data_IF_772898970776
#
_entry.id   IF_772898970776
#
_cell.length_a   1.000
_cell.length_b   1.000
_cell.length_c   1.000
_cell.angle_alpha   90.00
_cell.angle_beta   90.00
_cell.angle_gamma   90.00
#
_symmetry.space_group_name_H-M   'P 1'
#
loop_
_entity.id
_entity.type
_entity.pdbx_description
1 polymer ?
#
# COMPACT_ATOMS: atom_id res chain seq x y z
N UNK A 1 -26.25 -20.74 39.33
CA UNK A 1 -25.95 -19.47 38.71
C UNK A 1 -25.81 -19.28 37.21
N UNK A 2 -26.41 -19.29 36.41
CA UNK A 2 -26.41 -19.20 34.86
C UNK A 2 -26.42 -17.78 34.07
N UNK A 3 -24.70 -17.65 33.55
CA UNK A 3 -24.97 -16.44 33.22
C UNK A 3 -25.21 -16.76 31.76
N UNK A 4 -26.20 -15.47 31.98
CA UNK A 4 -26.73 -15.26 30.44
C UNK A 4 -25.72 -14.72 29.56
N UNK A 5 -25.44 -14.94 28.93
CA UNK A 5 -24.54 -14.85 27.90
C UNK A 5 -25.42 -14.07 27.26
N UNK A 6 -24.82 -12.56 26.62
CA UNK A 6 -25.31 -11.36 26.20
C UNK A 6 -24.91 -11.30 24.90
N UNK A 7 -25.95 -12.33 23.52
CA UNK A 7 -25.72 -12.14 22.86
C UNK A 7 -25.81 -11.25 21.95
N UNK A 8 -26.44 -9.87 22.64
CA UNK A 8 -26.35 -8.85 21.99
C UNK A 8 -25.28 -7.39 21.90
N UNK A 9 -23.74 -7.96 22.68
CA UNK A 9 -22.96 -7.24 22.52
C UNK A 9 -22.15 -8.22 21.62
N UNK A 10 -21.94 -9.13 21.53
CA UNK A 10 -21.10 -9.71 20.48
C UNK A 10 -21.80 -9.79 19.13
N UNK A 11 -22.72 -9.65 18.74
CA UNK A 11 -23.54 -9.35 17.65
C UNK A 11 -23.49 -7.84 17.34
N UNK A 12 -22.93 -6.86 18.13
CA UNK A 12 -22.61 -5.25 17.89
C UNK A 12 -21.61 -5.31 17.88
N UNK A 13 -20.29 -6.32 18.53
CA UNK A 13 -18.78 -5.99 18.24
C UNK A 13 -18.37 -6.54 16.44
N UNK A 14 -18.44 -7.83 16.21
CA UNK A 14 -18.86 -8.09 14.96
C UNK A 14 -19.35 -7.36 14.20
N UNK A 15 -20.18 -6.43 13.88
CA UNK A 15 -20.70 -5.46 13.12
C UNK A 15 -20.22 -4.09 13.12
N UNK A 16 -19.61 -3.66 14.08
CA UNK A 16 -18.62 -2.28 14.10
C UNK A 16 -17.37 -3.14 13.26
N UNK A 17 -16.50 -3.97 13.80
CA UNK A 17 -15.48 -4.25 13.03
C UNK A 17 -15.54 -4.65 11.65
N UNK A 18 -16.80 -5.34 11.28
CA UNK A 18 -17.17 -5.57 9.36
C UNK A 18 -16.75 -4.17 9.06
N UNK A 19 -17.43 -3.29 9.65
CA UNK A 19 -17.42 -2.26 9.31
C UNK A 19 -16.42 -1.08 9.26
N UNK A 20 -15.34 -1.31 10.16
CA UNK A 20 -14.31 -0.84 10.32
C UNK A 20 -13.36 -1.95 9.49
N UNK A 21 -13.25 -2.73 9.04
CA UNK A 21 -12.89 -3.74 7.68
C UNK A 21 -13.05 -2.87 6.73
N UNK A 22 -14.67 -2.83 6.09
CA UNK A 22 -14.66 -2.40 4.70
C UNK A 22 -14.08 -0.87 5.05
N UNK A 23 -14.31 0.01 5.57
CA UNK A 23 -13.50 1.26 5.81
C UNK A 23 -12.06 0.76 5.33
N UNK A 24 -11.59 0.26 6.05
CA UNK A 24 -9.52 0.39 5.69
C UNK A 24 -9.72 -0.58 4.81
N UNK A 25 -10.49 -1.30 3.89
CA UNK A 25 -10.56 -1.95 2.91
C UNK A 25 -10.32 -0.42 1.51
N UNK A 26 -11.54 0.04 1.59
CA UNK A 26 -12.12 0.93 0.71
C UNK A 26 -10.78 1.55 0.82
N UNK A 27 -10.13 2.12 1.94
CA UNK A 27 -9.25 2.89 1.66
C UNK A 27 -8.27 2.74 0.88
N UNK A 28 -7.36 1.22 1.48
CA UNK A 28 -6.42 0.55 0.60
C UNK A 28 -6.69 0.66 -0.93
N UNK A 29 -8.11 -0.07 -1.36
CA UNK A 29 -8.56 0.17 -2.69
C UNK A 29 -8.26 1.60 -3.17
N UNK A 30 -8.92 2.61 -2.60
CA UNK A 30 -8.83 3.64 -3.83
C UNK A 30 -7.12 4.31 -3.51
N UNK A 31 -6.78 4.46 -2.54
CA UNK A 31 -5.48 5.41 -2.59
C UNK A 31 -4.68 3.96 -3.35
N UNK A 32 -4.64 2.61 -3.46
CA UNK A 32 -3.63 1.87 -4.18
C UNK A 32 -4.06 1.52 -5.96
N UNK A 33 -5.20 1.78 -5.84
CA UNK A 33 -5.29 2.35 -7.70
C UNK A 33 -4.95 3.70 -8.19
N UNK A 34 -4.55 4.32 -6.81
CA UNK A 34 -4.24 5.73 -7.29
C UNK A 34 -2.62 5.79 -7.25
N UNK A 35 -2.20 5.01 -6.58
CA UNK A 35 -0.80 4.47 -6.65
C UNK A 35 -0.42 3.82 -7.92
N UNK A 36 -0.95 2.68 -8.01
CA UNK A 36 -1.05 2.25 -9.14
C UNK A 36 -1.12 3.12 -10.58
N UNK A 37 -2.45 3.89 -10.87
CA UNK A 37 -2.18 4.99 -11.59
C UNK A 37 -0.83 6.09 -11.96
N UNK A 38 -0.53 6.40 -10.77
CA UNK A 38 0.87 7.14 -10.78
C UNK A 38 2.10 6.12 -10.93
N UNK A 39 2.30 4.74 -10.75
CA UNK A 39 3.15 3.79 -11.32
C UNK A 39 3.18 3.95 -12.74
N UNK A 40 2.04 4.09 -13.69
CA UNK A 40 1.62 3.78 -15.15
C UNK A 40 1.87 5.30 -15.64
N UNK A 41 1.75 6.40 -14.98
CA UNK A 41 1.82 7.80 -15.51
C UNK A 41 3.36 7.64 -15.03
N UNK A 42 4.00 7.02 -14.39
CA UNK A 42 5.56 7.05 -14.06
C UNK A 42 6.43 6.66 -15.11
N UNK A 43 5.73 5.37 -15.92
CA UNK A 43 6.59 4.54 -16.61
C UNK A 43 6.14 5.77 -18.26
N UNK A 44 5.52 5.75 -18.44
CA UNK A 44 4.39 6.18 -19.60
C UNK A 44 5.72 7.57 -19.86
N UNK A 45 5.38 8.57 -19.00
CA UNK A 45 6.51 9.40 -18.47
C UNK A 45 8.50 9.18 -19.15
N UNK A 46 8.73 8.32 -18.20
CA UNK A 46 10.11 7.42 -18.41
C UNK A 46 10.53 7.06 -19.72
N UNK A 47 9.47 6.33 -20.49
CA UNK A 47 9.26 6.25 -22.06
C UNK A 47 9.02 6.87 -22.29
N UNK A 48 8.43 7.67 -22.41
CA UNK A 48 8.67 9.50 -23.16
C UNK A 48 9.76 9.96 -23.45
N UNK A 49 10.56 10.19 -21.97
CA UNK A 49 11.55 11.01 -21.94
C UNK A 49 12.85 10.90 -22.74
N UNK A 50 13.17 8.64 -22.76
CA UNK A 50 13.89 8.01 -23.54
C UNK A 50 13.48 8.86 -25.15
N UNK A 51 12.57 8.51 -24.99
CA UNK A 51 12.40 8.97 -26.94
C UNK A 51 12.97 10.58 -27.17
N UNK A 52 11.92 11.69 -26.00
CA UNK A 52 12.37 12.97 -26.40
C UNK A 52 13.29 13.19 -26.46
N UNK A 53 14.63 12.65 -25.65
CA UNK A 53 16.28 12.65 -25.37
C UNK A 53 16.54 12.00 -26.81
N UNK A 54 16.22 11.68 -27.57
CA UNK A 54 16.55 11.05 -28.96
C UNK A 54 16.60 11.67 -29.79
N UNK A 55 15.09 12.38 -29.64
CA UNK A 55 14.84 13.75 -31.08
C UNK A 55 14.98 15.15 -31.19
N UNK A 56 14.79 15.33 -29.80
CA UNK A 56 14.98 16.74 -29.32
C UNK A 56 16.17 17.12 -28.80
N UNK A 57 16.27 16.17 -27.35
CA UNK A 57 17.94 16.67 -26.68
C UNK A 57 17.11 17.55 -25.78
N UNK A 58 18.03 17.41 -24.54
CA UNK A 58 17.61 18.22 -23.53
C UNK A 58 17.88 20.36 -23.03
N UNK A 59 16.64 20.32 -23.35
CA UNK A 59 17.06 22.13 -23.11
C UNK A 59 17.15 22.50 -21.83
N UNK A 60 16.44 21.58 -20.72
CA UNK A 60 16.08 22.38 -19.29
C UNK A 60 15.73 21.14 -18.69
N UNK A 61 15.65 21.48 -17.10
CA UNK A 61 15.41 20.21 -16.39
C UNK A 61 13.87 19.79 -15.98
N UNK A 62 12.97 20.90 -16.47
CA UNK A 62 11.45 20.65 -16.64
C UNK A 62 11.15 20.64 -18.05
N UNK A 63 11.49 19.43 -18.77
CA UNK A 63 10.85 19.28 -20.20
C UNK A 63 9.01 18.68 -19.50
N UNK A 64 8.26 18.19 -20.80
CA UNK A 64 7.13 17.93 -20.70
C UNK A 64 7.18 16.34 -19.94
N UNK A 65 7.82 15.26 -20.48
CA UNK A 65 8.49 14.30 -20.23
C UNK A 65 8.26 13.64 -18.33
N UNK A 66 9.59 14.72 -18.08
CA UNK A 66 9.92 14.70 -16.73
C UNK A 66 8.70 15.42 -15.85
N UNK A 67 7.63 16.59 -16.34
CA UNK A 67 6.23 16.82 -15.55
C UNK A 67 5.88 15.53 -15.39
N UNK A 68 5.47 14.78 -16.48
CA UNK A 68 4.85 14.10 -16.44
C UNK A 68 5.14 12.19 -15.25
N UNK A 69 6.51 12.40 -15.14
CA UNK A 69 6.85 11.29 -14.19
C UNK A 69 6.94 11.99 -13.04
N UNK A 70 7.21 13.13 -13.15
CA UNK A 70 7.05 14.05 -11.45
C UNK A 70 6.17 13.53 -10.94
N UNK A 71 4.43 13.91 -12.17
CA UNK A 71 3.53 13.75 -11.46
C UNK A 71 3.23 12.27 -10.80
N UNK A 72 3.53 11.10 -11.55
CA UNK A 72 3.40 9.97 -11.28
C UNK A 72 4.05 9.64 -10.21
N UNK A 73 5.26 9.77 -9.67
CA UNK A 73 5.76 10.02 -8.48
C UNK A 73 4.98 10.63 -7.40
N UNK A 74 4.61 11.96 -7.40
CA UNK A 74 3.96 12.48 -6.35
C UNK A 74 2.26 11.85 -6.41
N UNK A 75 1.49 11.89 -7.30
CA UNK A 75 0.84 10.52 -6.91
C UNK A 75 0.48 9.33 -5.99
N UNK A 76 2.23 8.22 -6.62
CA UNK A 76 2.02 7.27 -5.95
C UNK A 76 2.71 7.84 -4.38
N UNK A 77 3.59 9.25 -3.99
CA UNK A 77 3.95 9.63 -2.82
C UNK A 77 3.03 9.57 -1.74
N UNK A 78 1.99 10.37 -2.44
CA UNK A 78 1.18 11.13 -1.66
C UNK A 78 -0.09 9.57 -1.24
N UNK A 79 0.02 9.37 -2.22
CA UNK A 79 -1.13 7.70 -1.57
C UNK A 79 -0.79 6.91 -0.83
N UNK A 80 0.99 6.76 -0.38
CA UNK A 80 1.27 5.34 0.33
C UNK A 80 1.47 6.81 1.45
N UNK A 81 1.67 7.78 1.26
CA UNK A 81 1.88 8.51 2.55
C UNK A 81 0.42 8.74 3.17
N UNK A 82 -0.63 9.02 2.58
CA UNK A 82 -1.74 9.22 3.19
C UNK A 82 -2.42 7.81 3.73
N UNK A 83 -2.27 6.77 3.39
CA UNK A 83 -2.58 5.28 3.78
C UNK A 83 -1.74 5.24 4.96
N UNK A 84 -0.38 5.00 5.01
CA UNK A 84 0.33 5.02 6.18
C UNK A 84 -0.17 6.40 7.47
N UNK A 85 -0.36 7.58 6.98
CA UNK A 85 -0.73 8.54 8.57
C UNK A 85 -2.10 8.38 8.63
N UNK A 86 -3.21 7.74 7.86
CA UNK A 86 -4.35 7.45 7.80
C UNK A 86 -4.86 6.27 9.01
N UNK A 87 -4.19 5.20 8.47
CA UNK A 87 -4.01 3.87 9.29
C UNK A 87 -3.64 3.90 10.25
N UNK A 88 -2.39 4.79 10.68
CA UNK A 88 -2.07 5.07 11.65
C UNK A 88 -2.42 5.84 13.03
N UNK A 89 -3.69 6.91 12.19
CA UNK A 89 -4.35 7.35 13.04
C UNK A 89 -5.80 6.19 13.65
N UNK A 90 -6.41 5.60 12.58
CA UNK A 90 -7.02 4.77 12.86
C UNK A 90 -6.46 3.80 13.92
N UNK A 91 -5.69 3.22 13.96
CA UNK A 91 -4.51 2.54 14.78
C UNK A 91 -4.50 2.74 16.25
N UNK A 92 -4.34 3.73 16.15
CA UNK A 92 -4.21 4.39 17.76
C UNK A 92 -5.71 4.85 18.14
N UNK A 93 -6.43 4.41 17.73
CA UNK A 93 -8.22 4.63 18.00
C UNK A 93 -8.70 3.39 18.81
N UNK A 94 -8.35 1.89 17.73
CA UNK A 94 -8.58 1.04 17.28
C UNK A 94 -7.45 -0.16 17.33
N UNK A 95 -7.47 -0.85 18.60
CA UNK A 95 -5.84 -1.55 18.27
C UNK A 95 -6.73 -3.22 17.83
N UNK A 96 -7.78 -3.43 17.17
CA UNK A 96 -8.13 -4.45 16.61
C UNK A 96 -7.77 -4.54 15.23
N UNK A 97 -8.36 -3.14 14.57
CA UNK A 97 -7.37 -2.91 13.32
C UNK A 97 -6.23 -2.85 13.26
N UNK A 98 -5.38 -2.13 14.32
CA UNK A 98 -3.86 -2.60 14.63
C UNK A 98 -3.45 -3.67 14.02
N UNK A 99 -3.84 -4.78 14.46
CA UNK A 99 -3.59 -6.55 14.00
C UNK A 99 -3.55 -6.59 12.50
N UNK A 100 -4.11 -5.91 11.65
CA UNK A 100 -4.63 -5.80 10.19
C UNK A 100 -3.49 -4.82 9.54
N UNK A 101 -2.79 -4.56 9.95
CA UNK A 101 -1.42 -3.40 9.73
C UNK A 101 -0.40 -3.74 10.14
N UNK A 102 0.28 -3.15 9.17
CA UNK A 102 2.11 -3.34 10.01
C UNK A 102 2.96 -2.12 10.26
N UNK A 103 2.93 -2.26 11.81
CA UNK A 103 4.06 -1.35 12.24
C UNK A 103 4.81 -1.10 12.29
N UNK A 104 5.61 0.37 11.86
CA UNK A 104 6.75 0.62 12.06
C UNK A 104 6.86 1.85 12.58
N UNK A 105 8.33 2.14 13.31
CA UNK A 105 9.15 2.38 14.22
C UNK A 105 8.08 3.16 15.98
N UNK A 106 6.97 1.89 15.93
CA UNK A 106 6.24 2.08 17.10
C UNK A 106 4.92 3.39 17.00
N UNK A 107 5.23 3.94 15.85
CA UNK A 107 4.85 5.31 15.38
C UNK A 107 3.49 5.52 14.39
N UNK A 108 4.04 4.55 13.59
CA UNK A 108 3.18 4.55 11.98
C UNK A 108 2.39 3.27 11.87
N UNK A 109 1.63 2.72 11.37
CA UNK A 109 0.46 1.90 10.82
C UNK A 109 0.23 1.98 9.50
N UNK A 110 0.47 0.60 8.95
CA UNK A 110 -0.11 0.86 7.50
C UNK A 110 0.31 -0.50 6.82
N UNK A 111 -0.38 -1.06 5.75
CA UNK A 111 -0.18 -2.46 4.96
C UNK A 111 1.29 -2.00 4.39
N UNK A 112 2.31 -2.89 4.53
CA UNK A 112 3.57 -2.97 3.53
C UNK A 112 3.83 -2.73 2.60
N UNK A 113 2.42 -2.76 1.44
CA UNK A 113 2.40 -1.91 0.27
C UNK A 113 2.84 -0.30 0.51
N UNK A 114 2.14 0.06 1.21
CA UNK A 114 2.25 1.62 1.32
C UNK A 114 3.03 2.06 1.65
N UNK A 115 3.64 1.16 3.12
CA UNK A 115 5.49 2.01 3.23
C UNK A 115 6.49 1.73 1.89
N UNK A 116 6.39 0.79 1.60
CA UNK A 116 7.21 0.77 -0.17
C UNK A 116 6.82 1.60 -0.92
N UNK A 117 5.54 1.96 -1.33
CA UNK A 117 5.20 2.89 -2.27
C UNK A 117 5.51 4.20 -1.92
N UNK A 118 5.55 4.69 -0.35
CA UNK A 118 5.74 6.02 -0.13
C UNK A 118 7.29 6.48 0.03
N UNK A 119 8.29 5.19 0.66
CA UNK A 119 9.84 5.27 0.75
C UNK A 119 10.40 5.16 -1.19
N UNK A 120 9.72 4.45 -1.62
CA UNK A 120 10.46 4.48 -3.11
C UNK A 120 10.05 5.64 -4.33
N UNK A 121 8.76 5.95 -3.91
CA UNK A 121 8.43 7.31 -4.82
C UNK A 121 9.42 8.97 -3.79
N UNK A 122 9.41 8.71 -2.82
CA UNK A 122 10.08 9.86 -2.25
C UNK A 122 11.79 9.45 -2.59
N UNK A 123 11.97 7.92 -2.77
CA UNK A 123 13.56 7.97 -3.63
C UNK A 123 13.79 8.32 -4.62
N UNK A 124 12.37 8.13 -5.91
CA UNK A 124 12.48 8.56 -7.30
C UNK A 124 12.43 10.66 -7.15
N UNK A 125 11.44 11.18 -6.54
CA UNK A 125 11.49 12.47 -5.96
C UNK A 125 12.92 13.14 -5.62
N UNK A 126 13.90 12.60 -5.04
CA UNK A 126 15.34 12.85 -4.51
C UNK A 126 16.06 12.57 -5.44
N UNK A 127 16.16 11.49 -6.41
CA UNK A 127 16.97 11.22 -7.79
C UNK A 127 17.06 12.35 -7.99
N UNK A 128 15.24 12.71 -8.79
CA UNK A 128 15.62 13.94 -9.99
C UNK A 128 16.31 14.96 -9.88
N UNK A 129 16.43 15.74 -8.74
CA UNK A 129 17.21 16.97 -8.05
C UNK A 129 18.45 16.20 -8.14
N UNK A 130 19.20 15.32 -7.73
CA UNK A 130 20.39 14.73 -7.52
C UNK A 130 20.60 14.20 -9.06
N UNK A 131 19.94 13.64 -10.15
CA UNK A 131 20.57 13.52 -11.54
C UNK A 131 20.49 15.06 -12.19
N UNK A 132 19.72 16.06 -11.92
CA UNK A 132 19.94 17.59 -12.41
C UNK A 132 21.46 17.72 -12.24
N UNK A 133 21.96 17.25 -10.78
CA UNK A 133 23.27 18.05 -10.12
C UNK A 133 24.45 17.51 -10.81
N UNK A 134 24.05 16.17 -10.93
CA UNK A 134 24.78 15.16 -12.39
C UNK A 134 25.54 15.98 -13.23
N UNK A 135 24.29 16.20 -13.84
CA UNK A 135 24.31 16.67 -15.38
C UNK A 135 25.30 18.09 -15.27
N UNK A 136 25.06 19.04 -14.32
CA UNK A 136 25.82 19.77 -14.00
C UNK A 136 27.63 19.81 -13.88
N UNK A 137 27.89 18.40 -13.04
CA UNK A 137 29.39 17.98 -13.08
C UNK A 137 29.79 17.32 -14.02
N UNK A 138 29.10 16.38 -15.03
CA UNK A 138 29.38 15.31 -15.71
C UNK A 138 29.13 15.96 -17.30
N UNK A 139 28.05 16.91 -17.22
CA UNK A 139 27.91 16.87 -18.47
C UNK A 139 25.84 16.51 -18.60
N UNK A 140 25.81 16.97 -19.93
CA UNK A 140 24.33 16.74 -20.23
C UNK A 140 24.20 14.54 -21.07
N UNK A 141 23.32 14.32 -20.65
CA UNK A 141 23.24 12.84 -21.42
C UNK A 141 24.19 12.32 -21.48
N UNK A 142 25.17 12.23 -20.44
CA UNK A 142 26.40 10.99 -20.15
C UNK A 142 26.79 9.61 -20.04
N UNK A 143 25.28 9.85 -19.60
CA UNK A 143 24.87 7.93 -19.58
C UNK A 143 23.43 7.85 -19.49
N UNK A 144 22.93 6.49 -19.57
CA UNK A 144 21.57 5.95 -19.09
C UNK A 144 22.06 5.32 -17.90
N UNK A 145 22.86 4.84 -17.48
CA UNK A 145 23.61 3.93 -16.83
C UNK A 145 24.32 4.96 -15.79
N UNK A 146 23.61 6.62 -15.57
CA UNK A 146 24.15 7.66 -14.76
C UNK A 146 23.69 6.96 -13.21
N UNK A 147 24.04 6.78 -12.76
CA UNK A 147 23.82 6.51 -10.72
C UNK A 147 22.71 6.88 -10.43
N UNK A 148 21.90 7.91 -10.45
CA UNK A 148 20.85 9.20 -10.38
C UNK A 148 20.03 8.59 -11.93
N UNK A 149 20.03 8.30 -12.61
CA UNK A 149 18.76 7.47 -13.72
C UNK A 149 18.72 5.84 -13.37
N UNK A 150 19.99 5.33 -12.60
CA UNK A 150 19.64 3.98 -12.34
C UNK A 150 18.59 3.80 -10.76
N UNK A 151 18.74 4.90 -10.26
CA UNK A 151 18.25 5.07 -8.67
C UNK A 151 17.10 5.23 -9.11
N UNK A 152 15.93 6.40 -10.44
CA UNK A 152 14.93 6.47 -10.34
C UNK A 152 14.36 5.48 -11.30
N UNK A 153 14.53 4.79 -12.36
CA UNK A 153 14.28 3.77 -13.24
C UNK A 153 13.86 2.54 -11.84
N UNK A 154 14.76 2.35 -11.04
CA UNK A 154 14.63 1.49 -10.12
C UNK A 154 13.60 1.47 -9.21
N UNK A 155 13.48 2.96 -8.82
CA UNK A 155 12.03 2.87 -8.03
C UNK A 155 10.73 3.05 -8.83
N UNK A 156 11.05 3.25 -10.22
CA UNK A 156 9.77 3.32 -11.05
C UNK A 156 8.63 1.96 -10.71
N UNK A 157 9.96 0.22 -11.05
CA UNK A 157 9.95 -0.66 -10.69
C UNK A 157 9.02 -1.15 -9.76
N UNK A 158 9.70 -0.57 -8.19
CA UNK A 158 9.30 -0.76 -7.19
C UNK A 158 7.93 -0.21 -6.53
N UNK A 159 7.67 0.85 -7.11
CA UNK A 159 6.24 1.81 -6.73
C UNK A 159 5.33 0.56 -7.38
N UNK A 160 5.45 -0.01 -8.85
CA UNK A 160 4.63 -0.46 -8.97
C UNK A 160 4.26 -1.73 -8.45
N UNK A 161 5.10 -2.52 -8.00
CA UNK A 161 5.61 -3.38 -7.16
C UNK A 161 4.71 -3.14 -5.52
N UNK A 162 4.77 -2.64 -5.25
CA UNK A 162 4.39 -1.59 -3.59
C UNK A 162 2.98 -1.48 -3.79
N UNK A 163 2.04 -0.75 -5.02
CA UNK A 163 0.89 -0.88 -5.51
C UNK A 163 0.56 -2.03 -5.75
N UNK A 164 0.46 -2.54 -6.03
CA UNK A 164 0.03 -4.40 -6.25
C UNK A 164 -0.11 -5.11 -4.94
N UNK A 165 1.14 -5.11 -3.90
CA UNK A 165 1.24 -5.63 -2.69
C UNK A 165 0.28 -4.86 -1.83
N UNK A 166 0.14 -3.55 -1.87
CA UNK A 166 -0.66 -2.49 -1.61
C UNK A 166 -1.98 -3.18 -1.91
N UNK A 167 -2.34 -3.06 -3.05
CA UNK A 167 -3.91 -3.84 -3.49
C UNK A 167 -3.75 -5.22 -3.05
N UNK A 168 -3.02 -6.12 -2.96
CA UNK A 168 -3.80 -7.13 -2.42
C UNK A 168 -4.08 -7.47 -1.15
N UNK A 169 -3.60 -6.88 -0.15
CA UNK A 169 -4.20 -6.15 0.98
C UNK A 169 -5.54 -6.00 1.39
N UNK A 170 -6.01 -5.64 0.01
CA UNK A 170 -7.30 -5.52 -0.08
C UNK A 170 -7.88 -6.48 0.19
N UNK A 171 -7.48 -7.27 -0.88
CA UNK A 171 -8.28 -8.73 -0.90
C UNK A 171 -8.47 -9.57 -0.13
N UNK A 172 -7.32 -9.68 0.90
CA UNK A 172 -7.08 -9.97 2.05
C UNK A 172 -8.38 -9.48 3.15
N UNK A 173 -8.29 -8.57 3.20
CA UNK A 173 -9.50 -7.66 4.13
C UNK A 173 -10.85 -8.01 3.62
N UNK A 174 -11.26 -8.19 2.34
CA UNK A 174 -12.45 -8.28 2.05
C UNK A 174 -12.79 -10.28 2.29
N UNK A 175 -12.12 -10.31 2.29
CA UNK A 175 -11.95 -12.03 2.71
C UNK A 175 -12.10 -12.03 3.74
N UNK A 176 -11.82 -11.56 5.03
CA UNK A 176 -12.14 -12.05 6.09
C UNK A 176 -13.76 -10.80 6.63
N UNK A 177 -14.06 -10.16 5.33
CA UNK A 177 -15.72 -9.17 5.58
C UNK A 177 -16.76 -10.33 4.84
N UNK A 178 -16.45 -10.47 3.82
CA UNK A 178 -17.56 -11.70 3.23
C UNK A 178 -16.81 -12.84 2.84
N UNK A 179 -16.76 -13.55 3.08
CA UNK A 179 -15.96 -15.15 2.79
C UNK A 179 -16.73 -16.01 1.77
N UNK A 180 -17.71 -16.04 2.21
CA UNK A 180 -19.09 -16.45 1.07
C UNK A 180 -18.98 -16.01 -0.38
N UNK A 181 -18.65 -14.64 -0.49
CA UNK A 181 -19.05 -13.60 -1.89
C UNK A 181 -17.47 -13.91 -2.88
N UNK A 182 -16.37 -14.13 -1.88
CA UNK A 182 -15.22 -14.60 -2.45
C UNK A 182 -14.68 -15.94 -2.84
N UNK A 183 -15.47 -16.54 -2.28
CA UNK A 183 -15.01 -17.91 -2.56
C UNK A 183 -13.70 -18.36 -1.56
N UNK A 184 -13.44 -17.51 -0.67
CA UNK A 184 -11.72 -17.40 -0.29
C UNK A 184 -12.01 -18.61 1.05
N UNK A 185 -11.06 -19.61 0.80
CA UNK A 185 -10.73 -20.49 1.69
C UNK A 185 -9.58 -19.74 2.75
N UNK A 186 -10.83 -19.18 3.82
CA UNK A 186 -10.02 -18.40 4.98
C UNK A 186 -9.02 -19.64 6.13
N UNK A 187 -8.24 -19.69 5.62
CA UNK A 187 -7.50 -20.76 6.73
C UNK A 187 -6.30 -19.64 7.36
N UNK A 188 -6.55 -18.95 8.41
CA UNK A 188 -6.19 -18.64 9.61
C UNK A 188 -6.90 -17.88 10.63
N UNK A 189 -6.20 -19.49 11.16
CA UNK A 189 -5.98 -19.40 13.20
C UNK A 189 -5.30 -18.47 13.32
N UNK A 190 -5.45 -17.23 14.13
CA UNK A 190 -4.44 -16.43 15.02
C UNK A 190 -3.75 -17.44 16.08
N UNK A 191 -2.56 -17.50 15.53
CA UNK A 191 -2.08 -17.70 17.04
C UNK A 191 -1.62 -16.70 17.91
N UNK A 192 -2.52 -17.25 19.59
CA UNK A 192 -1.55 -16.24 20.56
C UNK A 192 0.08 -15.60 20.30
N UNK A 193 0.32 -14.55 20.33
CA UNK A 193 1.61 -14.35 20.89
C UNK A 193 1.58 -14.53 22.30
N UNK A 194 2.51 -15.07 22.83
CA UNK A 194 2.75 -16.19 23.69
C UNK A 194 2.32 -15.27 25.22
N UNK A 195 1.28 -15.93 26.23
CA UNK A 195 1.42 -15.59 27.57
C UNK A 195 0.06 -15.38 27.61
N UNK A 196 -0.81 -16.85 28.21
CA UNK A 196 -1.69 -17.10 29.20
C UNK A 196 -2.50 -17.97 28.03
N UNK A 197 -2.08 -19.28 28.92
CA UNK A 197 -3.43 -20.07 28.82
C UNK A 197 -5.06 -19.70 29.30
N UNK A 198 -5.73 -19.69 28.09
CA UNK A 198 -7.37 -19.59 28.05
C UNK A 198 -7.90 -19.99 26.46
N UNK A 199 -8.32 -21.13 26.19
CA UNK A 199 -9.63 -21.80 25.46
C UNK A 199 -8.99 -21.32 23.77
N UNK A 200 -8.42 -22.36 23.20
CA UNK A 200 -8.70 -22.10 22.08
C UNK A 200 -10.16 -22.17 21.28
N UNK A 201 -10.51 -21.12 21.02
CA UNK A 201 -11.70 -21.05 19.82
C UNK A 201 -11.40 -20.78 18.68
N UNK A 202 -10.98 -21.71 17.71
CA UNK A 202 -11.31 -21.24 16.24
C UNK A 202 -12.44 -21.46 16.31
N UNK A 203 -13.07 -20.52 15.81
CA UNK A 203 -14.31 -20.24 14.77
C UNK A 203 -14.33 -20.86 13.84
N UNK A 204 -14.20 -21.94 12.56
CA UNK A 204 -14.43 -22.06 11.63
C UNK A 204 -15.52 -21.50 11.08
N UNK A 205 -15.51 -20.74 10.19
CA UNK A 205 -16.96 -20.28 9.49
C UNK A 205 -17.24 -21.17 8.42
N UNK A 206 -17.06 -22.55 8.77
CA UNK A 206 -18.14 -23.23 7.27
C UNK A 206 -18.94 -24.29 8.43
N UNK A 207 -20.14 -24.63 8.15
CA UNK A 207 -21.06 -25.78 8.32
C UNK A 207 -21.30 -25.91 9.86
N UNK A 208 -22.39 -25.59 10.29
CA UNK A 208 -23.54 -26.07 10.80
C UNK A 208 -24.29 -26.33 9.27
N UNK A 209 -24.61 -27.60 8.78
CA UNK A 209 -24.93 -28.23 8.03
C UNK A 209 -26.30 -29.00 9.40
N UNK A 210 -27.47 -27.98 9.16
CA UNK A 210 -28.60 -28.98 9.79
C UNK A 210 -28.95 -29.86 9.08
N UNK A 211 -28.64 -31.01 9.96
CA UNK A 211 -29.32 -32.47 9.55
C UNK A 211 -30.21 -32.26 10.10
N UNK A 212 -31.61 -32.30 9.33
CA UNK A 212 -32.92 -32.67 9.48
C UNK A 212 -32.96 -34.01 9.13
#
# INVERSE_FOLDING_TARGET
>A
MAKTFDGTAVFNDSTTLARSLRTVSTLRLVLGLTALLGAIIFLEGTSWDIQWHSYIGRDRTLIPPHLMMLSGVTLSGISGLLTVLIESWWARRNTILARYSSGFAEIFSGPLGAYIVGFTALTAAVAFPLDAYWHTLYGIDVAIWAPFHVMFVASMGIVALGAAYMLSSVAHLRCLCDPLALGCHVRQCLLPRAGRDHGRVCATCNRLVAHR
#
